data_IF_386955389943
#
_entry.id   IF_386955389943
#
_cell.length_a   1.000
_cell.length_b   1.000
_cell.length_c   1.000
_cell.angle_alpha   90.00
_cell.angle_beta   90.00
_cell.angle_gamma   90.00
#
_symmetry.space_group_name_H-M   'P 1'
#
loop_
_entity.id
_entity.type
_entity.pdbx_description
1 polymer ?
#
# COMPACT_ATOMS: atom_id res chain seq x y z
N UNK A 1 -16.99 -5.21 -12.99
CA UNK A 1 -16.37 -3.76 -13.82
C UNK A 1 -14.99 -3.28 -13.32
N UNK A 2 -15.52 -2.83 -12.08
CA UNK A 2 -13.91 -1.87 -11.44
C UNK A 2 -12.83 -2.76 -10.99
N UNK A 3 -12.61 -4.30 -10.59
CA UNK A 3 -11.57 -4.79 -10.72
C UNK A 3 -10.57 -4.68 -11.78
N UNK A 4 -10.93 -4.51 -13.23
CA UNK A 4 -10.11 -4.23 -14.61
C UNK A 4 -9.60 -3.24 -14.15
N UNK A 5 -10.16 -2.16 -13.92
CA UNK A 5 -9.58 -0.38 -14.01
C UNK A 5 -8.83 -0.59 -12.92
N UNK A 6 -8.74 -1.34 -11.74
CA UNK A 6 -7.87 -1.45 -10.29
C UNK A 6 -6.41 -2.21 -11.16
N UNK A 7 -6.64 -3.54 -11.86
CA UNK A 7 -6.00 -4.37 -12.40
C UNK A 7 -5.08 -3.25 -13.07
N UNK A 8 -5.30 -2.94 -14.04
CA UNK A 8 -4.52 -1.64 -14.84
C UNK A 8 -4.11 -0.63 -14.45
N UNK A 9 -4.49 -0.17 -13.49
CA UNK A 9 -3.52 0.74 -12.33
C UNK A 9 -2.25 0.27 -11.67
N UNK A 10 -2.65 -0.93 -10.99
CA UNK A 10 -1.70 -1.46 -10.09
C UNK A 10 -0.85 -1.92 -11.09
N UNK A 11 -1.01 -2.01 -12.34
CA UNK A 11 0.12 -2.52 -13.50
C UNK A 11 0.95 -1.23 -13.75
N UNK A 12 0.65 0.02 -14.14
CA UNK A 12 1.34 0.98 -14.14
C UNK A 12 1.62 1.98 -13.03
N UNK A 13 1.27 1.40 -11.79
CA UNK A 13 2.10 1.64 -10.74
C UNK A 13 3.58 1.55 -10.60
N UNK A 14 4.29 2.42 -10.07
CA UNK A 14 5.75 1.96 -10.34
C UNK A 14 5.82 2.34 -8.69
N UNK A 15 7.23 2.22 -7.92
CA UNK A 15 8.02 2.70 -6.60
C UNK A 15 7.95 4.14 -6.77
N UNK A 16 7.88 5.21 -7.64
CA UNK A 16 8.13 6.45 -7.48
C UNK A 16 6.93 6.84 -6.68
N UNK A 17 5.65 6.60 -7.96
CA UNK A 17 3.63 6.93 -7.38
C UNK A 17 3.95 6.63 -5.80
N UNK A 18 4.57 5.54 -4.95
CA UNK A 18 4.79 5.22 -3.58
C UNK A 18 5.27 6.09 -2.83
N UNK A 19 6.72 6.78 -3.32
CA UNK A 19 7.71 7.92 -2.96
C UNK A 19 6.45 9.16 -2.77
N UNK A 20 5.75 9.50 -4.20
CA UNK A 20 4.97 11.02 -4.72
C UNK A 20 4.07 10.66 -3.13
N UNK A 21 3.83 9.99 -3.23
CA UNK A 21 2.60 9.89 -2.61
C UNK A 21 3.00 9.48 -0.57
N UNK A 22 3.76 9.18 -0.28
CA UNK A 22 4.58 9.35 0.90
C UNK A 22 4.95 10.61 1.58
N UNK A 23 5.47 11.47 0.22
CA UNK A 23 5.93 13.04 -0.10
C UNK A 23 5.02 14.23 0.35
N UNK A 24 3.69 13.57 -0.67
CA UNK A 24 2.79 14.75 -0.61
C UNK A 24 1.91 14.15 1.28
N UNK A 25 2.08 13.28 1.58
CA UNK A 25 1.56 12.85 2.85
C UNK A 25 2.34 13.10 4.15
N UNK A 26 3.46 13.54 3.88
CA UNK A 26 4.68 14.16 4.63
C UNK A 26 5.02 12.42 5.72
N UNK A 27 4.91 11.61 4.87
CA UNK A 27 5.42 10.31 5.37
C UNK A 27 6.95 9.76 4.92
N UNK A 28 7.90 10.13 5.72
CA UNK A 28 8.99 9.37 6.02
C UNK A 28 9.16 7.76 5.80
N UNK A 29 9.59 7.28 4.50
CA UNK A 29 9.32 6.35 4.39
C UNK A 29 11.02 5.48 4.15
N UNK A 30 11.77 4.48 4.96
CA UNK A 30 13.10 4.29 4.90
C UNK A 30 13.47 3.54 3.52
N UNK A 31 14.66 3.89 3.50
CA UNK A 31 15.17 2.85 2.28
C UNK A 31 14.85 1.45 2.25
N UNK A 32 14.20 1.63 1.08
CA UNK A 32 13.63 0.11 0.43
C UNK A 32 12.11 -0.38 1.41
N UNK A 33 11.68 0.65 2.22
CA UNK A 33 10.41 0.14 2.34
C UNK A 33 9.32 0.61 1.19
N UNK A 34 9.49 1.62 0.79
CA UNK A 34 8.70 1.97 -0.89
C UNK A 34 8.43 0.54 -1.48
N UNK A 35 9.82 0.15 -1.91
CA UNK A 35 10.09 -1.15 -2.96
C UNK A 35 9.01 -2.68 -2.29
N UNK A 36 9.18 -2.61 -0.78
CA UNK A 36 8.46 -3.49 -0.01
C UNK A 36 6.99 -3.33 -0.13
N UNK A 37 6.46 -1.59 -0.10
CA UNK A 37 5.68 -1.53 -0.18
C UNK A 37 4.51 -2.63 -1.48
N UNK A 38 5.42 -1.34 -2.04
CA UNK A 38 5.13 -1.35 -4.24
C UNK A 38 4.84 -3.26 -4.19
N UNK A 39 5.60 -3.96 -3.93
CA UNK A 39 5.46 -5.56 -4.18
C UNK A 39 4.40 -5.79 -3.86
N UNK A 40 4.31 -5.45 -2.31
CA UNK A 40 2.83 -5.71 -1.76
C UNK A 40 1.65 -5.52 -1.90
N UNK A 41 1.59 -4.34 -2.72
CA UNK A 41 0.28 -3.48 -3.83
C UNK A 41 0.53 -4.43 -5.19
N UNK A 42 1.44 -4.48 -5.97
CA UNK A 42 1.31 -5.28 -6.77
C UNK A 42 0.94 -6.53 -6.63
N UNK A 43 1.36 -7.39 -5.34
CA UNK A 43 0.85 -8.93 -5.48
C UNK A 43 -0.38 -8.91 -4.82
N UNK A 44 -0.82 -8.11 -3.86
CA UNK A 44 -1.89 -8.60 -3.26
C UNK A 44 -2.77 -7.20 -3.07
N UNK A 45 -2.74 -6.46 -4.29
CA UNK A 45 -4.22 -5.92 -4.14
C UNK A 45 -5.37 -6.17 -4.54
N UNK A 46 -5.48 -7.89 -4.69
CA UNK A 46 -6.92 -7.94 -4.76
C UNK A 46 -7.94 -8.13 -3.28
N UNK A 47 -6.64 -8.92 -2.62
CA UNK A 47 -7.12 -9.72 -1.04
C UNK A 47 -7.11 -7.52 -0.33
N UNK A 48 -6.30 -6.87 -0.54
CA UNK A 48 -6.16 -5.61 -0.46
C UNK A 48 -8.41 -4.77 -0.44
N UNK A 49 -8.57 -5.13 -1.84
CA UNK A 49 -10.00 -5.06 -1.99
C UNK A 49 -11.16 -5.67 -1.20
N UNK A 50 -10.88 -7.37 -1.28
CA UNK A 50 -11.75 -8.14 -0.81
C UNK A 50 -12.17 -8.37 -0.11
N UNK A 51 -11.51 -7.37 1.49
CA UNK A 51 -11.25 -7.53 2.65
C UNK A 51 -10.57 -8.18 3.59
N UNK A 52 -9.85 -8.96 2.80
CA UNK A 52 -8.61 -10.07 3.37
C UNK A 52 -7.41 -8.97 3.69
N UNK A 53 -7.37 -7.59 3.75
CA UNK A 53 -6.56 -6.93 3.73
C UNK A 53 -5.36 -7.21 5.19
N UNK A 54 -5.84 -7.73 6.24
CA UNK A 54 -5.64 -7.81 7.55
C UNK A 54 -4.39 -8.50 7.37
N UNK A 55 -4.87 -9.46 6.71
CA UNK A 55 -3.01 -10.75 6.49
C UNK A 55 -1.84 -9.96 5.66
N UNK A 56 -2.62 -9.06 4.81
CA UNK A 56 -1.54 -8.49 3.91
C UNK A 56 -0.98 -7.65 5.10
N UNK A 57 -1.47 -6.61 5.96
CA UNK A 57 -0.71 -5.69 6.79
C UNK A 57 -0.18 -6.23 7.61
N UNK A 58 -0.31 -7.71 8.54
CA UNK A 58 0.37 -8.17 9.29
C UNK A 58 1.92 -8.80 8.81
N UNK A 59 1.90 -9.22 7.15
CA UNK A 59 2.81 -9.58 6.60
C UNK A 59 3.96 -8.24 6.43
N UNK A 60 3.39 -7.35 6.21
CA UNK A 60 3.78 -6.32 6.04
C UNK A 60 4.78 -5.21 7.33
N UNK A 61 3.96 -5.73 8.60
CA UNK A 61 3.99 -5.22 9.59
C UNK A 61 5.62 -5.42 10.04
N UNK A 62 6.33 -6.88 9.78
CA UNK A 62 7.61 -7.39 10.16
C UNK A 62 8.20 -6.61 9.12
N UNK A 63 8.46 -6.21 7.80
CA UNK A 63 9.01 -5.41 6.90
C UNK A 63 8.77 -4.23 6.95
N UNK A 64 8.48 -3.80 7.28
CA UNK A 64 8.35 -1.85 7.72
C UNK A 64 8.61 -1.87 9.17
N UNK A 65 8.94 -0.27 8.94
CA UNK A 65 9.33 0.28 10.38
C UNK A 65 7.40 0.48 10.98
N UNK A 66 7.52 0.77 11.96
CA UNK A 66 5.84 0.54 13.42
C UNK A 66 5.70 1.97 12.94
N UNK A 67 5.74 3.06 12.63
CA UNK A 67 5.89 4.31 12.06
C UNK A 67 4.94 4.69 10.96
N UNK A 68 5.79 3.84 9.58
CA UNK A 68 5.18 3.36 8.38
C UNK A 68 3.83 2.30 8.42
N UNK A 69 3.96 1.02 8.83
CA UNK A 69 2.81 0.53 9.14
C UNK A 69 1.56 0.98 10.00
N UNK A 70 1.90 2.32 10.62
CA UNK A 70 0.60 2.93 11.56
C UNK A 70 0.14 3.95 10.63
N UNK A 71 0.86 4.43 9.93
CA UNK A 71 0.18 5.81 8.53
C UNK A 71 -0.10 4.72 7.46
N UNK A 72 0.62 3.79 7.09
CA UNK A 72 -0.47 2.51 6.17
C UNK A 72 -1.69 2.38 6.53
N UNK A 73 -2.23 1.82 7.67
CA UNK A 73 -3.22 1.44 7.94
C UNK A 73 -4.65 2.51 7.91
N UNK A 74 -3.57 3.67 8.79
CA UNK A 74 -4.83 5.31 8.53
C UNK A 74 -5.17 5.38 7.56
N UNK A 75 -4.43 5.61 6.29
CA UNK A 75 -4.51 5.97 5.19
C UNK A 75 -5.48 4.73 4.78
N UNK A 76 -5.41 3.57 4.55
CA UNK A 76 -6.15 2.35 3.83
C UNK A 76 -7.14 2.47 4.05
N UNK A 77 -7.24 2.35 5.77
CA UNK A 77 -9.02 2.81 6.71
C UNK A 77 -9.58 4.00 5.97
N UNK A 78 -8.87 4.90 5.91
CA UNK A 78 -9.57 6.62 5.22
C UNK A 78 -10.12 6.46 3.99
N UNK A 79 -9.75 5.73 2.96
CA UNK A 79 -9.65 5.66 1.77
C UNK A 79 -10.55 4.78 1.65
N UNK A 80 -11.27 3.38 2.00
CA UNK A 80 -11.43 2.06 1.92
C UNK A 80 -12.90 2.47 2.72
N UNK A 81 -13.11 2.75 4.36
CA UNK A 81 -14.20 2.97 5.08
C UNK A 81 -15.50 4.22 4.54
N UNK A 82 -15.41 4.59 3.69
CA UNK A 82 -15.60 6.21 3.04
C UNK A 82 -16.64 5.60 2.15
#
# INVERSE_FOLDING_TARGET
MYQNLIKDYVKKLTVQDINNFCNKKNITLKEGEAEIIYKYIKKDWEKLLSGSYMEVFLDVKDKVSKSTYEKLIYYYKRYIKK
#
